data_IF_985930010642
#
_entry.id   IF_985930010642
#
_cell.length_a   1.000
_cell.length_b   1.000
_cell.length_c   1.000
_cell.angle_alpha   90.00
_cell.angle_beta   90.00
_cell.angle_gamma   90.00
#
_symmetry.space_group_name_H-M   'P 1'
#
loop_
_entity.id
_entity.type
_entity.pdbx_description
1 polymer ?
#
# COMPACT_ATOMS: atom_id res chain seq x y z
N UNK A 1 -26.63 13.14 9.56
CA UNK A 1 -26.09 12.62 9.90
C UNK A 1 -24.28 12.81 9.53
N UNK A 2 -23.16 12.99 10.48
CA UNK A 2 -22.03 13.98 9.95
C UNK A 2 -21.37 13.10 11.44
N UNK A 3 -20.13 12.33 10.95
CA UNK A 3 -19.32 11.72 11.56
C UNK A 3 -17.79 12.36 11.19
N UNK A 4 -17.93 13.08 12.25
CA UNK A 4 -16.74 14.34 11.72
C UNK A 4 -15.43 12.99 12.22
N UNK A 5 -14.57 12.78 11.57
CA UNK A 5 -13.42 12.15 11.70
C UNK A 5 -12.05 12.63 11.37
N UNK A 6 -11.46 13.93 12.17
CA UNK A 6 -10.03 14.42 11.99
C UNK A 6 -8.89 14.31 11.04
N UNK A 7 -9.16 15.57 10.31
CA UNK A 7 -7.61 16.13 10.18
C UNK A 7 -6.99 15.78 9.44
N UNK A 8 -6.91 14.90 8.46
CA UNK A 8 -5.63 14.47 7.82
C UNK A 8 -5.74 14.21 5.63
N UNK A 9 -5.23 15.01 5.59
CA UNK A 9 -4.85 15.28 4.28
C UNK A 9 -5.43 15.47 3.36
N UNK A 10 -5.68 17.09 2.87
CA UNK A 10 -5.57 17.73 1.31
C UNK A 10 -5.34 16.38 0.43
N UNK A 11 -7.02 16.33 -0.66
CA UNK A 11 -7.48 16.02 -1.28
C UNK A 11 -6.12 14.73 -1.99
N UNK A 12 -4.84 14.02 -1.57
CA UNK A 12 -4.04 13.39 -2.09
C UNK A 12 -4.70 12.68 -3.80
N UNK A 13 -3.78 13.33 -4.67
CA UNK A 13 -4.34 12.77 -6.07
C UNK A 13 -4.23 11.32 -6.24
N UNK A 14 -4.11 9.95 -7.20
CA UNK A 14 -3.88 8.97 -6.94
C UNK A 14 -2.47 8.56 -7.47
N UNK A 15 -1.40 9.21 -7.99
CA UNK A 15 -0.06 9.09 -7.71
C UNK A 15 0.22 9.36 -6.26
N UNK A 16 0.08 10.38 -5.45
CA UNK A 16 0.01 10.44 -4.24
C UNK A 16 0.03 8.90 -3.25
N UNK A 17 -1.20 8.77 -3.46
CA UNK A 17 -2.08 7.94 -2.82
C UNK A 17 -0.93 6.56 -2.98
N UNK A 18 -0.32 6.45 -4.15
CA UNK A 18 0.31 4.61 -4.62
C UNK A 18 1.68 5.17 -3.72
N UNK A 19 2.76 6.26 -4.14
CA UNK A 19 3.49 6.15 -3.53
C UNK A 19 3.49 6.44 -1.80
N UNK A 20 2.15 6.65 -1.16
CA UNK A 20 2.44 6.76 0.30
C UNK A 20 1.85 5.13 0.56
N UNK A 21 1.11 4.15 -0.29
CA UNK A 21 1.12 2.80 -0.07
C UNK A 21 2.35 2.15 -0.38
N UNK A 22 3.28 2.62 -1.03
CA UNK A 22 4.47 2.07 -1.17
C UNK A 22 5.46 2.22 -0.36
N UNK A 23 5.82 3.65 0.30
CA UNK A 23 6.30 3.67 0.97
C UNK A 23 5.76 2.78 3.07
N UNK A 24 4.61 3.07 3.19
CA UNK A 24 4.40 2.39 3.84
C UNK A 24 4.71 0.69 3.77
N UNK A 25 4.60 -0.06 2.85
CA UNK A 25 4.75 -1.33 2.60
C UNK A 25 6.62 -1.21 2.75
N UNK A 26 7.24 -0.72 2.26
CA UNK A 26 8.56 -0.31 2.77
C UNK A 26 9.20 -0.69 4.21
N UNK A 27 8.18 0.47 5.13
CA UNK A 27 8.47 0.51 6.29
C UNK A 27 7.93 -0.84 7.26
N UNK A 28 6.75 -1.61 6.58
CA UNK A 28 6.32 -2.59 7.11
C UNK A 28 7.49 -3.68 7.07
N UNK A 29 8.49 -3.77 6.27
CA UNK A 29 9.45 -4.47 6.42
C UNK A 29 10.58 -4.82 7.61
N UNK A 30 10.39 -3.68 8.10
CA UNK A 30 11.16 -3.29 9.20
C UNK A 30 10.74 -3.86 10.54
N UNK A 31 9.07 -4.25 10.81
CA UNK A 31 8.56 -5.38 11.22
C UNK A 31 8.23 -6.34 11.30
N UNK A 32 8.57 -6.80 9.53
CA UNK A 32 8.40 -8.74 9.46
C UNK A 32 9.37 -9.16 10.83
N UNK A 33 8.88 -10.48 11.67
CA UNK A 33 9.75 -10.60 12.65
C UNK A 33 10.20 -12.37 11.41
N UNK A 34 8.89 -12.91 11.25
CA UNK A 34 9.17 -14.56 10.37
C UNK A 34 8.82 -14.78 9.07
N UNK A 35 9.09 -13.38 8.47
CA UNK A 35 9.09 -13.54 6.75
C UNK A 35 10.76 -13.06 6.74
N UNK A 36 11.36 -13.56 5.79
CA UNK A 36 12.06 -12.94 4.44
C UNK A 36 11.90 -11.59 4.23
N UNK A 37 12.86 -10.85 4.78
CA UNK A 37 12.60 -9.28 4.30
C UNK A 37 13.21 -8.74 3.14
N UNK A 38 14.26 -9.22 2.73
CA UNK A 38 14.55 -9.34 1.31
C UNK A 38 13.70 -9.78 0.47
N UNK A 39 12.92 -11.03 0.25
CA UNK A 39 11.69 -11.47 -0.57
C UNK A 39 10.81 -10.76 -0.36
N UNK A 40 10.20 -10.03 0.81
CA UNK A 40 8.94 -9.13 0.60
C UNK A 40 9.24 -8.23 -0.05
N UNK A 41 10.65 -7.79 0.26
CA UNK A 41 10.87 -6.05 -0.50
C UNK A 41 10.97 -6.73 -2.02
N UNK A 42 11.81 -7.69 -2.61
CA UNK A 42 11.85 -8.01 -4.02
C UNK A 42 9.88 -8.02 -4.84
N UNK A 43 9.50 -8.83 -3.93
CA UNK A 43 8.00 -9.20 -4.17
C UNK A 43 7.00 -7.57 -4.48
N UNK A 44 7.29 -6.86 -3.53
CA UNK A 44 6.73 -5.46 -3.43
C UNK A 44 7.66 -4.28 -4.33
N UNK A 45 8.37 -4.36 -4.88
CA UNK A 45 9.34 -3.64 -6.07
C UNK A 45 8.58 -4.41 -7.39
N UNK A 46 8.57 -5.85 -7.41
CA UNK A 46 7.87 -6.52 -8.61
C UNK A 46 6.75 -6.09 -9.00
N UNK A 47 5.93 -6.21 -8.08
CA UNK A 47 4.38 -5.89 -8.19
C UNK A 47 4.08 -4.23 -9.12
N UNK A 48 4.88 -3.25 -8.03
CA UNK A 48 4.86 -1.79 -8.47
C UNK A 48 5.29 -1.99 -9.48
N UNK A 49 6.23 -2.41 -10.18
CA UNK A 49 7.27 -2.31 -11.48
C UNK A 49 6.17 -3.06 -12.47
N UNK A 50 5.52 -3.86 -12.35
CA UNK A 50 4.89 -5.22 -13.36
C UNK A 50 3.53 -4.11 -13.74
N UNK A 51 3.02 -3.33 -12.53
CA UNK A 51 1.72 -2.72 -12.49
C UNK A 51 2.08 -1.05 -13.08
N UNK A 52 3.48 -0.43 -13.13
CA UNK A 52 3.94 1.01 -13.04
C UNK A 52 3.16 1.45 -14.30
N UNK A 53 2.78 1.15 -15.13
CA UNK A 53 1.96 1.26 -17.10
C UNK A 53 0.04 0.95 -16.90
N UNK A 54 -0.40 0.57 -15.48
CA UNK A 54 -1.66 0.38 -15.78
C UNK A 54 -2.24 1.57 -15.85
N UNK A 55 -3.26 1.44 -16.64
CA UNK A 55 -4.52 2.93 -17.13
C UNK A 55 -5.67 2.79 -16.96
N UNK A 56 -6.05 1.59 -16.90
CA UNK A 56 -7.17 1.14 -16.19
C UNK A 56 -7.77 1.15 -14.85
N UNK A 57 -8.49 1.98 -14.36
CA UNK A 57 -8.89 2.62 -12.88
C UNK A 57 -9.13 1.21 -11.93
N UNK A 58 -10.01 0.55 -12.71
CA UNK A 58 -10.35 -0.58 -12.16
C UNK A 58 -9.43 -1.91 -11.57
N UNK A 59 -8.39 -1.81 -11.81
CA UNK A 59 -7.24 -2.51 -11.88
C UNK A 59 -6.13 -1.51 -11.15
N UNK A 60 -6.12 -0.57 -11.33
CA UNK A 60 -5.59 0.41 -9.90
C UNK A 60 -6.23 0.14 -8.78
N UNK A 61 -7.48 -0.13 -8.26
CA UNK A 61 -8.04 0.17 -7.23
C UNK A 61 -8.06 -1.16 -7.13
N UNK A 62 -7.68 -2.20 -7.51
CA UNK A 62 -7.81 -3.80 -7.25
C UNK A 62 -6.30 -3.64 -6.20
N UNK A 63 -5.32 -3.47 -7.22
CA UNK A 63 -3.61 -3.31 -6.28
C UNK A 63 -3.80 -2.63 -5.25
N UNK A 64 -4.36 -1.39 -5.00
CA UNK A 64 -4.20 -0.30 -3.89
C UNK A 64 -5.21 -1.15 -3.17
N UNK A 65 -6.10 -1.78 -3.09
CA UNK A 65 -7.10 -2.47 -2.05
C UNK A 65 -5.88 -3.29 -1.40
N UNK A 66 -5.16 -4.81 -2.63
CA UNK A 66 -4.78 -5.77 -1.83
C UNK A 66 -3.30 -5.21 -1.55
N UNK A 67 -2.32 -4.04 -1.78
CA UNK A 67 -1.52 -3.64 -0.95
C UNK A 67 -1.98 -3.32 0.42
N UNK A 68 -3.30 -2.54 0.54
CA UNK A 68 -3.77 -2.18 1.71
C UNK A 68 -4.33 -3.33 2.55
N UNK A 69 -4.79 -4.30 2.46
CA UNK A 69 -5.21 -5.70 2.82
C UNK A 69 -3.32 -5.98 3.40
N UNK A 70 -2.25 -5.69 2.65
CA UNK A 70 -0.88 -6.59 3.02
C UNK A 70 -0.53 -6.04 4.22
N UNK A 71 -0.65 -4.62 4.25
CA UNK A 71 -0.78 -3.45 5.26
C UNK A 71 -1.78 -4.01 6.88
N UNK A 72 -3.09 -4.20 6.62
CA UNK A 72 -4.09 -4.51 8.00
C UNK A 72 -3.83 -5.86 8.39
N UNK A 73 -2.87 -7.29 7.51
CA UNK A 73 -2.82 -7.83 7.63
C UNK A 73 -1.79 -8.67 9.04
N UNK A 74 -1.42 -7.42 9.59
CA UNK A 74 -0.27 -7.55 10.78
C UNK A 74 -0.67 -6.77 11.94
N UNK A 75 -2.02 -5.87 11.33
CA UNK A 75 -2.87 -5.42 12.68
C UNK A 75 -3.26 -6.28 13.51
N UNK A 76 -3.64 -7.33 13.33
CA UNK A 76 -4.69 -8.34 13.43
C UNK A 76 -4.02 -9.26 15.06
N UNK A 77 -2.58 -8.68 14.94
CA UNK A 77 -2.16 -10.07 15.45
C UNK A 77 -1.78 -9.31 17.60
#
# INVERSE_FOLDING_TARGET
MVIQHTGKLIAMTGRQQVLTLYRQLLRKRRQLQYTDKSFFLQRVRAEFEKNKHLTAESEIDHCMQKGQMVLKRDALV
#
